data_IF_636171077691
#
_entry.id   IF_636171077691
#
_cell.length_a   1.000
_cell.length_b   1.000
_cell.length_c   1.000
_cell.angle_alpha   90.00
_cell.angle_beta   90.00
_cell.angle_gamma   90.00
#
_symmetry.space_group_name_H-M   'P 1'
#
loop_
_entity.id
_entity.type
_entity.pdbx_description
1 polymer ?
#
# COMPACT_ATOMS: atom_id res chain seq x y z
N UNK A 1 28.84 13.78 -66.97
CA UNK A 1 27.78 14.07 -68.05
C UNK A 1 27.92 12.65 -68.83
N UNK A 2 26.50 11.97 -69.20
CA UNK A 2 25.28 11.78 -68.72
C UNK A 2 24.66 10.61 -68.14
N UNK A 3 23.67 11.05 -67.52
CA UNK A 3 22.43 9.52 -68.09
C UNK A 3 22.07 8.92 -66.97
N UNK A 4 21.67 8.84 -65.28
CA UNK A 4 21.11 8.37 -65.27
C UNK A 4 19.09 8.76 -65.84
N UNK A 5 19.24 7.91 -66.64
CA UNK A 5 18.12 8.13 -67.38
C UNK A 5 17.71 6.51 -67.74
N UNK A 6 17.77 5.03 -67.41
CA UNK A 6 17.33 4.06 -67.65
C UNK A 6 16.17 3.42 -66.87
N UNK A 7 16.10 3.99 -65.69
CA UNK A 7 15.71 3.31 -64.04
C UNK A 7 14.29 3.96 -64.35
N UNK A 8 13.66 4.90 -64.81
CA UNK A 8 12.44 5.73 -64.33
C UNK A 8 11.25 5.54 -64.97
N UNK A 9 11.59 4.23 -66.37
CA UNK A 9 10.33 3.82 -67.47
C UNK A 9 9.68 2.67 -66.79
N UNK A 10 10.32 1.85 -66.00
CA UNK A 10 9.26 0.69 -65.66
C UNK A 10 8.43 0.71 -64.09
N UNK A 11 8.29 1.83 -63.76
CA UNK A 11 7.74 1.97 -62.66
C UNK A 11 5.82 3.03 -62.45
N UNK A 12 6.18 2.85 -63.92
CA UNK A 12 4.39 4.25 -63.80
C UNK A 12 3.87 3.59 -65.04
N UNK A 13 3.37 2.30 -65.19
CA UNK A 13 2.25 2.11 -65.86
C UNK A 13 2.29 0.66 -65.39
N UNK A 14 0.50 0.16 -65.48
CA UNK A 14 0.30 -1.42 -64.71
C UNK A 14 -0.06 -1.51 -62.70
N UNK A 15 -0.06 -0.37 -62.32
CA UNK A 15 -1.00 -0.40 -61.16
C UNK A 15 -1.93 0.41 -61.34
N UNK A 16 -3.16 0.04 -62.34
CA UNK A 16 -4.30 0.35 -62.06
C UNK A 16 -5.03 -0.46 -61.41
N UNK A 17 -5.18 0.06 -60.14
CA UNK A 17 -5.72 -0.65 -58.89
C UNK A 17 -7.31 -0.88 -59.39
N UNK A 18 -7.73 -2.12 -59.98
CA UNK A 18 -9.13 -2.85 -59.55
C UNK A 18 -9.67 -2.01 -58.41
N UNK A 19 -10.53 -1.42 -58.81
CA UNK A 19 -11.65 -0.83 -57.55
C UNK A 19 -12.49 -1.69 -57.73
N UNK A 20 -11.93 -2.45 -56.81
CA UNK A 20 -13.32 -3.82 -56.11
C UNK A 20 -14.14 -3.02 -55.44
N UNK A 21 -15.37 -2.75 -56.22
CA UNK A 21 -16.51 -2.43 -55.59
C UNK A 21 -16.52 -2.94 -53.90
N UNK A 22 -16.52 -1.75 -53.29
CA UNK A 22 -16.65 -1.89 -52.05
C UNK A 22 -17.97 -2.79 -51.75
N UNK A 23 -18.23 -3.90 -51.52
CA UNK A 23 -19.18 -4.77 -51.27
C UNK A 23 -19.57 -4.27 -49.86
N UNK A 24 -20.43 -3.58 -49.71
CA UNK A 24 -21.29 -3.01 -48.26
C UNK A 24 -21.33 -3.93 -47.66
N UNK A 25 -20.05 -4.47 -47.02
CA UNK A 25 -20.71 -5.20 -46.01
C UNK A 25 -21.07 -4.58 -45.11
N UNK A 26 -22.31 -4.59 -44.73
CA UNK A 26 -23.65 -4.42 -43.82
C UNK A 26 -23.46 -5.12 -42.74
N UNK A 27 -21.80 -4.65 -41.71
CA UNK A 27 -21.69 -5.50 -40.49
C UNK A 27 -23.54 -4.46 -40.00
N UNK A 28 -24.37 -5.74 -39.93
CA UNK A 28 -25.34 -5.26 -39.27
C UNK A 28 -25.28 -4.78 -37.71
N UNK A 29 -25.41 -3.48 -37.52
CA UNK A 29 -25.39 -3.16 -36.08
C UNK A 29 -25.51 -3.87 -35.37
N UNK A 30 -24.69 -4.29 -34.29
CA UNK A 30 -24.31 -5.43 -33.10
C UNK A 30 -25.37 -4.84 -32.26
N UNK A 31 -26.64 -5.40 -32.67
CA UNK A 31 -27.95 -5.27 -31.62
C UNK A 31 -26.91 -6.38 -30.60
N UNK A 32 -26.45 -5.48 -29.80
CA UNK A 32 -25.56 -6.01 -28.39
C UNK A 32 -27.40 -6.05 -27.65
N UNK A 33 -27.77 -6.99 -27.80
CA UNK A 33 -29.00 -7.68 -27.28
C UNK A 33 -28.20 -8.23 -26.03
N UNK A 34 -28.36 -6.97 -25.09
CA UNK A 34 -28.14 -6.99 -24.07
C UNK A 34 -29.64 -7.94 -23.34
N UNK A 35 -29.48 -9.29 -23.58
CA UNK A 35 -29.76 -9.40 -22.61
C UNK A 35 -29.17 -9.15 -21.30
N UNK A 36 -29.42 -8.52 -20.05
CA UNK A 36 -29.28 -8.64 -19.06
C UNK A 36 -30.01 -9.81 -18.42
N UNK A 37 -28.31 -10.67 -18.42
CA UNK A 37 -27.94 -11.65 -17.73
C UNK A 37 -28.29 -11.19 -16.37
N UNK A 38 -28.85 -10.82 -16.04
CA UNK A 38 -29.02 -10.40 -14.03
C UNK A 38 -27.99 -11.71 -13.65
N UNK A 39 -26.83 -11.71 -13.70
CA UNK A 39 -26.07 -12.53 -13.03
C UNK A 39 -25.75 -11.20 -11.53
N UNK A 40 -26.69 -11.23 -10.70
CA UNK A 40 -26.18 -10.57 -9.63
C UNK A 40 -24.57 -10.87 -9.55
N UNK A 41 -23.70 -9.70 -9.82
CA UNK A 41 -22.13 -10.05 -9.06
C UNK A 41 -22.98 -10.35 -7.77
N UNK A 42 -22.84 -10.98 -7.56
CA UNK A 42 -22.51 -11.34 -6.03
C UNK A 42 -21.82 -10.77 -5.40
N UNK A 43 -22.22 -9.59 -4.70
CA UNK A 43 -22.11 -8.91 -3.87
C UNK A 43 -22.79 -9.61 -2.67
N UNK A 44 -22.33 -10.57 -1.90
CA UNK A 44 -23.12 -11.17 -0.83
C UNK A 44 -23.18 -9.64 0.37
N UNK A 45 -24.55 -9.02 -0.14
CA UNK A 45 -24.99 -8.47 1.11
C UNK A 45 -25.16 -9.68 2.40
N UNK A 46 -24.37 -9.27 3.24
CA UNK A 46 -24.38 -10.41 4.24
C UNK A 46 -25.45 -10.04 5.01
N UNK A 47 -26.63 -10.47 4.85
CA UNK A 47 -27.84 -10.56 5.32
C UNK A 47 -27.51 -10.93 6.84
N UNK A 48 -27.82 -9.81 7.76
CA UNK A 48 -27.61 -10.44 9.07
C UNK A 48 -28.30 -11.75 9.44
N UNK A 49 -26.88 -11.84 9.86
CA UNK A 49 -27.35 -13.41 10.22
C UNK A 49 -27.98 -13.59 11.39
N UNK A 50 -28.56 -14.14 11.53
CA UNK A 50 -29.42 -14.33 12.91
C UNK A 50 -28.70 -14.68 13.89
N UNK A 51 -28.62 -14.13 14.82
CA UNK A 51 -28.03 -14.28 16.41
C UNK A 51 -28.15 -16.11 16.58
N UNK A 52 -28.94 -16.72 16.31
CA UNK A 52 -29.18 -18.09 16.45
C UNK A 52 -28.45 -18.98 15.68
N UNK A 53 -28.73 -18.46 14.56
CA UNK A 53 -27.63 -19.15 13.19
C UNK A 53 -26.15 -19.50 13.59
N UNK A 54 -25.29 -17.88 14.22
CA UNK A 54 -24.36 -17.75 14.56
C UNK A 54 -23.72 -18.62 15.42
N UNK A 55 -25.03 -18.87 16.66
CA UNK A 55 -24.38 -19.80 17.48
C UNK A 55 -24.53 -21.04 17.37
N UNK A 56 -25.14 -21.37 16.25
CA UNK A 56 -24.94 -23.12 16.45
C UNK A 56 -24.00 -23.25 14.93
N UNK A 57 -23.48 -22.52 14.32
CA UNK A 57 -22.30 -22.64 13.50
C UNK A 57 -21.24 -22.78 14.30
N UNK A 58 -21.17 -21.79 14.91
CA UNK A 58 -19.74 -21.72 15.93
C UNK A 58 -19.22 -23.00 17.10
N UNK A 59 -20.99 -23.28 17.70
CA UNK A 59 -20.87 -23.90 19.17
C UNK A 59 -20.94 -25.27 18.65
N UNK A 60 -21.70 -25.88 17.44
CA UNK A 60 -21.62 -27.35 17.23
C UNK A 60 -22.24 -28.33 18.86
N UNK A 61 -23.59 -27.73 19.43
CA UNK A 61 -23.48 -28.37 20.94
C UNK A 61 -23.06 -28.24 21.72
N UNK A 62 -21.95 -27.08 21.81
CA UNK A 62 -21.46 -26.98 22.99
C UNK A 62 -21.47 -26.10 23.86
N UNK A 63 -22.63 -26.18 25.36
CA UNK A 63 -23.09 -25.62 25.74
C UNK A 63 -22.42 -24.22 26.55
N UNK A 64 -20.96 -24.52 26.90
CA UNK A 64 -20.51 -23.49 27.34
C UNK A 64 -19.81 -22.49 26.29
N UNK A 65 -19.21 -22.67 25.54
CA UNK A 65 -19.15 -21.84 24.74
C UNK A 65 -19.99 -21.26 24.05
N UNK A 66 -21.75 -21.62 24.12
CA UNK A 66 -22.63 -20.95 23.31
C UNK A 66 -22.82 -20.00 24.28
N UNK A 67 -22.90 -20.22 25.63
CA UNK A 67 -23.12 -19.23 26.84
C UNK A 67 -21.83 -17.85 26.90
N UNK A 68 -20.92 -18.12 26.82
CA UNK A 68 -20.31 -17.43 26.33
C UNK A 68 -20.15 -16.60 25.42
N UNK A 69 -20.59 -16.94 24.61
CA UNK A 69 -20.51 -16.35 22.99
C UNK A 69 -22.00 -15.93 23.00
N UNK A 70 -22.86 -15.64 24.13
CA UNK A 70 -24.04 -14.68 24.30
C UNK A 70 -23.72 -13.97 25.09
N UNK A 71 -22.79 -14.34 25.99
CA UNK A 71 -22.43 -13.08 26.98
C UNK A 71 -21.15 -12.07 25.77
N UNK A 72 -20.71 -12.51 25.28
CA UNK A 72 -19.86 -11.75 24.07
C UNK A 72 -21.14 -10.89 23.40
N UNK A 73 -22.24 -11.16 22.40
CA UNK A 73 -23.00 -10.58 21.74
C UNK A 73 -23.64 -9.82 22.94
N UNK A 74 -23.97 -10.14 23.58
CA UNK A 74 -24.86 -8.81 25.24
C UNK A 74 -23.67 -7.87 24.77
N UNK A 75 -22.53 -7.80 25.86
CA UNK A 75 -21.21 -7.36 25.74
C UNK A 75 -21.56 -6.05 24.54
N UNK A 76 -21.75 -6.62 23.03
CA UNK A 76 -21.11 -5.85 21.98
C UNK A 76 -22.65 -4.87 22.24
N UNK A 77 -23.54 -5.78 21.93
CA UNK A 77 -24.80 -4.66 21.96
C UNK A 77 -25.57 -3.10 23.23
N UNK A 78 -24.61 -4.01 24.72
CA UNK A 78 -24.32 -2.83 25.17
C UNK A 78 -23.89 -1.78 24.81
N UNK A 79 -22.41 -2.18 24.52
CA UNK A 79 -21.40 -1.56 23.98
C UNK A 79 -21.74 -0.45 23.14
N UNK A 80 -23.18 -0.93 22.37
CA UNK A 80 -23.72 0.10 20.97
C UNK A 80 -24.67 1.08 21.85
N UNK A 81 -25.41 0.62 22.71
CA UNK A 81 -26.43 1.46 23.65
C UNK A 81 -25.57 2.33 23.98
N UNK A 82 -24.76 2.56 25.24
CA UNK A 82 -23.60 3.14 25.57
C UNK A 82 -23.02 4.15 24.20
N UNK A 83 -23.19 4.04 23.11
CA UNK A 83 -22.68 4.88 22.19
C UNK A 83 -21.05 5.12 22.18
N UNK A 84 -20.71 3.53 22.45
CA UNK A 84 -19.15 3.28 21.97
C UNK A 84 -19.17 2.90 21.23
N UNK A 85 -17.80 3.19 20.75
CA UNK A 85 -16.87 2.70 19.03
C UNK A 85 -17.30 0.57 19.05
N UNK A 86 -18.47 0.31 18.80
CA UNK A 86 -18.60 -0.67 18.59
C UNK A 86 -19.14 -1.54 17.11
N UNK A 87 -19.04 -2.64 15.83
CA UNK A 87 -19.02 -2.16 14.55
C UNK A 87 -20.51 -2.81 14.29
N UNK A 88 -21.21 -2.46 13.23
CA UNK A 88 -22.83 -2.67 13.30
C UNK A 88 -22.99 -4.51 12.60
N UNK A 89 -21.92 -4.27 12.40
CA UNK A 89 -21.67 -5.98 11.66
C UNK A 89 -20.95 -6.82 12.12
N UNK A 90 -20.48 -8.06 12.35
CA UNK A 90 -19.79 -9.01 12.58
C UNK A 90 -19.46 -10.28 12.50
N UNK A 91 -18.61 -10.75 11.53
CA UNK A 91 -18.60 -11.88 10.98
C UNK A 91 -18.25 -13.22 11.77
N UNK A 92 -18.59 -14.51 11.10
CA UNK A 92 -18.22 -15.55 12.20
C UNK A 92 -16.92 -15.68 12.77
N UNK A 93 -15.58 -15.65 11.69
CA UNK A 93 -14.37 -15.56 12.02
C UNK A 93 -13.88 -14.52 13.18
N UNK A 94 -14.76 -13.51 13.14
CA UNK A 94 -14.75 -12.10 14.18
C UNK A 94 -15.31 -12.56 15.73
N UNK A 95 -16.47 -13.22 15.17
CA UNK A 95 -16.10 -13.77 16.59
C UNK A 95 -15.92 -15.18 17.00
N UNK A 96 -15.17 -15.76 16.37
CA UNK A 96 -14.21 -17.01 16.97
C UNK A 96 -12.87 -15.93 17.57
N UNK A 97 -12.33 -15.36 16.66
CA UNK A 97 -11.38 -14.19 17.31
C UNK A 97 -11.88 -13.53 18.52
N UNK A 98 -13.36 -13.27 19.25
CA UNK A 98 -13.19 -12.55 20.12
C UNK A 98 -13.66 -13.50 21.38
N UNK A 99 -14.05 -14.75 21.19
CA UNK A 99 -13.86 -15.65 21.95
C UNK A 99 -12.42 -16.62 22.35
N UNK A 100 -11.31 -16.40 21.86
CA UNK A 100 -9.99 -16.29 21.79
C UNK A 100 -9.59 -15.52 23.06
N UNK A 101 -9.68 -14.50 22.89
CA UNK A 101 -9.78 -13.01 23.31
C UNK A 101 -9.97 -13.36 24.93
N UNK A 102 -8.81 -13.46 25.97
CA UNK A 102 -9.26 -13.30 27.45
C UNK A 102 -9.55 -12.22 28.18
N UNK A 103 -9.16 -11.59 27.70
CA UNK A 103 -9.73 -10.00 28.35
C UNK A 103 -10.57 -9.38 27.44
N UNK A 104 -11.22 -8.33 28.73
CA UNK A 104 -12.19 -7.60 28.04
C UNK A 104 -11.30 -5.69 27.87
N UNK A 105 -9.81 -6.00 28.12
CA UNK A 105 -10.03 -4.45 27.00
C UNK A 105 -8.89 -5.30 26.15
N UNK A 106 -8.55 -6.20 25.93
CA UNK A 106 -8.61 -6.72 24.13
C UNK A 106 -9.28 -7.19 23.27
N UNK A 107 -10.23 -7.38 23.64
CA UNK A 107 -12.26 -7.49 23.00
C UNK A 107 -12.40 -5.87 22.96
N UNK A 108 -12.12 -5.02 23.23
CA UNK A 108 -13.40 -3.64 23.73
C UNK A 108 -11.92 -2.96 22.60
N UNK A 109 -10.90 -3.20 22.40
CA UNK A 109 -9.52 -2.91 21.44
C UNK A 109 -9.79 -3.27 20.14
N UNK A 110 -10.03 -4.65 20.08
CA UNK A 110 -10.38 -5.09 18.62
C UNK A 110 -11.87 -4.89 18.46
N UNK A 111 -13.21 -4.78 18.83
CA UNK A 111 -14.60 -4.34 18.60
C UNK A 111 -13.99 -2.44 18.26
N UNK A 112 -13.38 -2.15 18.97
CA UNK A 112 -13.02 -0.65 18.36
C UNK A 112 -12.43 -0.33 16.91
N UNK A 113 -10.82 -1.39 16.68
CA UNK A 113 -10.70 -2.03 15.37
C UNK A 113 -11.46 -1.74 14.29
N UNK A 114 -12.43 -3.01 14.75
CA UNK A 114 -13.92 -3.55 13.47
C UNK A 114 -14.20 -1.81 13.41
N UNK A 115 -14.76 -1.45 14.53
CA UNK A 115 -15.80 -0.33 13.94
C UNK A 115 -14.90 0.83 13.10
N UNK A 116 -13.86 1.42 13.50
CA UNK A 116 -13.14 2.37 12.37
C UNK A 116 -13.01 1.19 10.69
N UNK A 117 -12.82 0.58 11.10
CA UNK A 117 -12.30 -0.26 9.62
C UNK A 117 -13.59 0.42 8.91
N UNK A 118 -14.73 -0.26 9.45
CA UNK A 118 -16.00 -0.28 8.98
C UNK A 118 -16.30 1.28 8.44
N UNK A 119 -16.27 2.10 9.45
CA UNK A 119 -16.49 3.55 9.05
C UNK A 119 -15.10 4.17 7.66
N UNK A 120 -14.34 3.49 7.91
CA UNK A 120 -13.32 3.40 6.85
C UNK A 120 -13.79 3.36 5.50
N UNK A 121 -14.40 2.02 5.49
CA UNK A 121 -14.96 1.48 4.31
C UNK A 121 -16.43 2.60 3.96
N UNK A 122 -17.36 2.84 5.22
CA UNK A 122 -18.51 3.80 4.15
C UNK A 122 -17.92 5.28 3.92
N UNK A 123 -16.47 5.91 4.62
CA UNK A 123 -16.27 7.04 3.99
C UNK A 123 -15.47 7.22 2.56
N UNK A 124 -15.00 5.23 2.53
CA UNK A 124 -14.16 5.18 0.96
C UNK A 124 -15.23 5.30 -0.13
N UNK A 125 -16.57 4.76 0.40
CA UNK A 125 -17.66 3.98 -0.43
C UNK A 125 -18.35 6.03 -0.90
N UNK A 126 -18.52 6.51 0.14
CA UNK A 126 -19.39 8.07 0.29
C UNK A 126 -18.34 8.55 -0.63
N UNK A 127 -16.61 8.76 -0.54
CA UNK A 127 -15.89 9.52 -1.55
C UNK A 127 -15.65 8.90 -2.81
N UNK A 128 -16.11 7.61 -3.06
CA UNK A 128 -16.24 6.95 -4.34
C UNK A 128 -17.39 7.37 -5.19
N UNK A 129 -18.85 7.62 -4.73
CA UNK A 129 -19.82 8.25 -5.12
C UNK A 129 -19.94 9.59 -5.29
N UNK A 130 -19.10 10.25 -4.21
CA UNK A 130 -18.98 11.46 -4.62
C UNK A 130 -18.07 11.98 -5.83
N UNK A 131 -17.41 11.28 -5.92
CA UNK A 131 -16.28 10.88 -7.31
C UNK A 131 -17.25 10.73 -8.28
N UNK A 132 -18.27 10.12 -8.42
CA UNK A 132 -19.05 9.21 -9.43
C UNK A 132 -20.15 10.69 -9.96
N UNK A 133 -20.42 11.21 -9.36
CA UNK A 133 -21.14 12.37 -9.21
C UNK A 133 -20.35 13.58 -10.21
N UNK A 134 -19.32 13.65 -9.45
CA UNK A 134 -18.35 14.49 -10.42
C UNK A 134 -18.25 14.25 -12.01
N UNK A 135 -18.12 13.31 -11.94
CA UNK A 135 -17.94 12.23 -13.41
C UNK A 135 -19.09 12.53 -14.30
N UNK A 136 -20.56 12.21 -13.75
CA UNK A 136 -21.92 12.18 -14.56
C UNK A 136 -22.17 13.98 -14.85
N UNK A 137 -21.07 14.94 -14.40
CA UNK A 137 -21.03 16.36 -15.09
C UNK A 137 -20.52 16.23 -15.96
N UNK A 138 -21.48 16.98 -17.09
CA UNK A 138 -20.51 16.60 -18.51
C UNK A 138 -19.54 17.73 -18.19
N UNK A 139 -18.41 17.03 -18.83
CA UNK A 139 -16.94 17.91 -18.44
C UNK A 139 -17.66 19.16 -19.85
N UNK A 140 -16.88 20.19 -19.75
CA UNK A 140 -16.89 21.07 -21.23
C UNK A 140 -16.25 20.25 -22.20
N UNK A 141 -16.76 20.27 -23.47
CA UNK A 141 -16.52 19.62 -25.03
C UNK A 141 -14.75 20.51 -24.93
N UNK A 142 -14.05 19.40 -25.13
CA UNK A 142 -12.70 19.68 -25.93
C UNK A 142 -13.13 20.61 -27.00
N UNK A 143 -13.12 22.17 -27.66
CA UNK A 143 -13.35 22.73 -28.51
C UNK A 143 -12.17 22.09 -29.28
N UNK A 144 -12.04 22.30 -30.55
CA UNK A 144 -11.25 22.34 -31.44
C UNK A 144 -10.88 23.35 -32.09
N UNK A 145 -9.53 24.22 -32.07
CA UNK A 145 -9.08 25.59 -32.78
C UNK A 145 -9.95 25.35 -33.92
N UNK A 146 -9.87 24.46 -34.76
CA UNK A 146 -10.27 24.68 -36.58
C UNK A 146 -10.41 23.27 -36.79
N UNK A 147 -11.70 23.21 -37.70
CA UNK A 147 -12.24 22.39 -37.74
C UNK A 147 -11.80 20.67 -38.34
N UNK A 148 -10.67 20.94 -39.06
CA UNK A 148 -9.79 20.47 -39.46
C UNK A 148 -8.51 19.83 -38.53
N UNK A 149 -8.26 20.09 -37.37
CA UNK A 149 -7.66 19.82 -36.39
C UNK A 149 -7.81 18.31 -35.85
N UNK A 150 -6.86 17.29 -35.69
CA UNK A 150 -7.21 16.17 -35.24
C UNK A 150 -6.89 16.59 -33.59
N UNK A 151 -7.89 16.35 -33.10
CA UNK A 151 -7.97 16.63 -31.45
C UNK A 151 -7.22 15.43 -30.55
N UNK A 152 -6.35 15.41 -30.29
CA UNK A 152 -5.30 15.10 -29.57
C UNK A 152 -5.65 14.61 -28.21
N UNK A 153 -5.64 13.51 -27.61
CA UNK A 153 -5.84 13.51 -26.09
C UNK A 153 -6.13 11.87 -25.52
N UNK A 154 -6.53 11.70 -24.55
CA UNK A 154 -6.69 10.16 -23.96
C UNK A 154 -7.96 9.57 -24.40
N UNK A 155 -8.73 10.48 -24.98
CA UNK A 155 -10.19 9.88 -25.24
C UNK A 155 -10.28 10.20 -27.00
N UNK A 156 -9.28 10.90 -27.60
CA UNK A 156 -9.14 10.86 -28.75
C UNK A 156 -7.90 10.06 -29.35
N UNK A 157 -7.79 11.08 -30.64
CA UNK A 157 -6.74 10.05 -31.35
C UNK A 157 -5.64 10.28 -30.81
N UNK A 158 -4.31 9.55 -30.91
CA UNK A 158 -3.09 9.64 -30.07
C UNK A 158 -2.04 9.09 -30.85
N UNK A 159 -0.73 9.90 -31.20
CA UNK A 159 0.03 9.25 -32.22
C UNK A 159 1.10 8.09 -31.29
N UNK A 160 0.61 8.13 -29.94
CA UNK A 160 1.99 7.14 -29.33
C UNK A 160 0.64 5.89 -28.67
N UNK A 161 1.43 4.81 -28.74
CA UNK A 161 0.76 3.60 -27.99
C UNK A 161 0.58 3.66 -26.82
N UNK A 162 -0.85 3.50 -26.34
CA UNK A 162 -1.02 3.56 -24.98
C UNK A 162 -0.95 2.41 -23.82
N UNK A 163 0.41 2.64 -22.97
CA UNK A 163 0.66 1.55 -22.09
C UNK A 163 -0.37 1.80 -20.93
N UNK A 164 -1.10 0.58 -20.65
CA UNK A 164 -2.23 -0.16 -20.18
C UNK A 164 -1.28 -0.41 -18.71
N UNK A 165 -1.82 -0.27 -17.57
CA UNK A 165 -1.54 -0.86 -16.30
C UNK A 165 -1.65 -2.49 -16.79
N UNK A 166 -1.93 -3.09 -17.43
CA UNK A 166 -2.31 -4.15 -17.52
C UNK A 166 -1.27 -4.94 -17.87
N UNK A 167 -0.61 -3.96 -18.86
CA UNK A 167 0.84 -4.57 -19.62
C UNK A 167 1.81 -4.16 -18.79
N UNK A 168 1.86 -2.81 -18.13
CA UNK A 168 3.00 -2.78 -16.84
C UNK A 168 3.20 -4.01 -15.89
N UNK A 169 1.86 -4.32 -15.25
CA UNK A 169 1.73 -5.46 -14.47
C UNK A 169 2.08 -6.72 -15.04
N UNK A 170 1.91 -7.01 -16.17
CA UNK A 170 2.55 -8.17 -17.36
C UNK A 170 3.87 -8.03 -17.14
N UNK A 171 4.34 -6.80 -17.49
CA UNK A 171 6.25 -6.64 -17.89
C UNK A 171 6.88 -6.87 -15.90
N UNK A 172 6.08 -6.28 -15.06
CA UNK A 172 6.78 -6.88 -13.78
C UNK A 172 6.89 -7.81 -13.63
N UNK A 173 5.24 -8.54 -13.55
CA UNK A 173 5.54 -10.01 -13.63
C UNK A 173 6.23 -10.92 -14.45
N UNK A 174 6.82 -10.26 -15.06
CA UNK A 174 7.94 -10.96 -16.44
C UNK A 174 9.17 -11.04 -15.61
N UNK A 175 9.35 -10.08 -15.00
CA UNK A 175 10.48 -9.73 -14.79
C UNK A 175 10.91 -10.23 -13.26
N UNK A 176 9.75 -10.45 -12.62
CA UNK A 176 9.47 -11.59 -11.25
C UNK A 176 9.87 -13.24 -11.76
N UNK A 177 9.54 -13.48 -13.02
CA UNK A 177 9.46 -14.32 -13.56
C UNK A 177 10.57 -15.24 -14.02
N UNK A 178 11.35 -13.91 -14.15
CA UNK A 178 13.23 -13.84 -14.50
C UNK A 178 14.03 -14.23 -13.91
N UNK A 179 14.03 -13.59 -12.36
CA UNK A 179 14.46 -13.51 -11.03
C UNK A 179 13.92 -15.30 -10.58
N UNK A 180 12.87 -15.62 -11.20
CA UNK A 180 12.84 -16.83 -10.33
C UNK A 180 14.13 -18.11 -10.94
N UNK A 181 13.66 -17.42 -12.18
CA UNK A 181 14.69 -18.80 -13.12
C UNK A 181 16.63 -17.78 -12.13
N UNK A 182 16.83 -16.90 -12.76
CA UNK A 182 18.39 -16.48 -12.50
C UNK A 182 18.70 -15.68 -11.72
N UNK A 183 17.99 -15.11 -10.98
CA UNK A 183 17.80 -14.45 -10.03
C UNK A 183 18.33 -14.89 -8.78
N UNK A 184 19.44 -13.85 -7.99
CA UNK A 184 19.78 -14.00 -6.62
C UNK A 184 18.32 -14.23 -5.59
N UNK A 185 18.57 -16.40 -4.95
CA UNK A 185 17.36 -16.07 -3.77
C UNK A 185 17.59 -15.37 -2.69
N UNK A 186 16.63 -15.10 -2.33
CA UNK A 186 16.03 -14.46 -0.50
C UNK A 186 15.17 -15.18 -0.12
N UNK A 187 15.36 -15.49 1.20
CA UNK A 187 14.65 -16.59 2.23
C UNK A 187 13.83 -15.45 2.81
N UNK A 188 12.45 -15.72 2.95
CA UNK A 188 11.66 -14.98 4.22
C UNK A 188 11.09 -16.29 4.77
N UNK A 189 11.62 -16.12 6.50
CA UNK A 189 11.60 -17.16 7.38
C UNK A 189 10.20 -17.26 7.93
N UNK A 190 9.03 -17.58 7.59
CA UNK A 190 7.84 -17.83 8.19
C UNK A 190 7.20 -18.09 9.57
N UNK A 191 8.35 -18.93 10.39
CA UNK A 191 8.33 -19.88 11.97
C UNK A 191 7.59 -18.85 12.55
N UNK A 192 7.84 -17.91 12.61
CA UNK A 192 7.52 -17.14 13.91
C UNK A 192 5.82 -16.79 13.74
N UNK A 193 4.76 -17.42 13.40
CA UNK A 193 3.26 -17.39 13.55
C UNK A 193 2.73 -17.27 14.45
N UNK A 194 3.46 -18.78 15.70
CA UNK A 194 2.96 -19.04 17.42
C UNK A 194 3.46 -17.34 18.24
N UNK A 195 4.31 -16.43 17.52
CA UNK A 195 4.85 -15.63 18.41
C UNK A 195 4.46 -14.64 18.31
N UNK A 196 3.25 -13.99 17.46
CA UNK A 196 2.56 -13.28 16.32
C UNK A 196 1.09 -13.23 17.21
N UNK A 197 0.99 -11.99 17.73
CA UNK A 197 -0.43 -11.85 17.89
C UNK A 197 -0.96 -12.10 16.57
N UNK A 198 -2.52 -12.22 16.74
CA UNK A 198 -3.53 -12.57 14.80
C UNK A 198 -3.14 -11.11 14.43
N UNK A 199 -3.34 -9.71 15.07
CA UNK A 199 -2.94 -8.36 14.40
C UNK A 199 -1.78 -8.34 14.27
N UNK A 200 -0.65 -9.21 14.38
CA UNK A 200 0.64 -9.28 14.13
C UNK A 200 0.90 -10.03 12.98
N UNK A 201 0.00 -11.13 13.11
CA UNK A 201 0.04 -12.10 12.14
C UNK A 201 -0.96 -11.25 10.53
N UNK A 202 -1.82 -10.60 10.90
CA UNK A 202 -2.71 -9.90 9.40
C UNK A 202 -1.96 -8.65 8.86
N UNK A 203 -0.65 -7.91 9.88
CA UNK A 203 0.11 -7.42 9.51
C UNK A 203 1.10 -7.65 8.64
N UNK A 204 1.96 -9.01 9.05
CA UNK A 204 2.99 -9.57 8.33
C UNK A 204 2.70 -9.90 6.69
N UNK A 205 1.33 -10.57 6.96
CA UNK A 205 0.46 -10.87 6.03
C UNK A 205 0.45 -9.94 4.73
N UNK A 206 0.27 -8.32 5.13
CA UNK A 206 0.34 -7.37 3.85
C UNK A 206 1.25 -7.07 3.96
N UNK A 207 2.33 -7.29 4.59
CA UNK A 207 4.31 -6.31 4.90
C UNK A 207 4.99 -7.52 3.42
N UNK A 208 4.41 -8.67 3.45
CA UNK A 208 4.64 -9.60 2.75
C UNK A 208 3.87 -8.89 1.09
N UNK A 209 2.71 -8.37 0.89
CA UNK A 209 2.04 -7.93 -0.29
C UNK A 209 3.05 -6.81 -0.83
N UNK A 210 3.24 -6.16 0.11
CA UNK A 210 3.92 -4.82 -0.18
C UNK A 210 5.90 -5.21 -0.88
N UNK A 211 6.08 -6.47 -0.50
CA UNK A 211 7.88 -7.39 -0.69
C UNK A 211 7.33 -7.61 -1.47
N UNK A 212 6.33 -8.35 -2.14
CA UNK A 212 5.77 -8.76 -3.48
C UNK A 212 5.92 -7.98 -4.92
N UNK A 213 5.16 -6.45 -4.02
CA UNK A 213 4.81 -5.64 -5.03
C UNK A 213 6.40 -4.65 -5.52
N UNK A 214 6.77 -4.61 -4.50
CA UNK A 214 8.21 -3.89 -4.92
C UNK A 214 9.43 -4.68 -5.43
N UNK A 215 9.37 -6.01 -4.88
CA UNK A 215 10.47 -6.89 -5.66
C UNK A 215 9.96 -6.87 -7.27
N UNK A 216 9.30 -6.76 -7.63
CA UNK A 216 8.79 -7.42 -9.35
C UNK A 216 8.61 -5.61 -10.04
N UNK A 217 9.05 -4.77 -9.42
CA UNK A 217 9.04 -3.52 -9.87
C UNK A 217 10.16 -3.03 -9.80
N UNK A 218 11.07 -3.81 -9.23
CA UNK A 218 12.43 -3.16 -9.02
C UNK A 218 13.58 -4.14 -10.19
N UNK A 219 14.47 -3.13 -11.04
CA UNK A 219 15.38 -3.86 -11.57
C UNK A 219 16.24 -5.03 -12.22
N UNK A 220 16.56 -5.42 -10.46
CA UNK A 220 16.82 -6.83 -10.47
C UNK A 220 16.32 -7.11 -9.72
N UNK A 221 14.87 -7.98 -9.70
CA UNK A 221 14.11 -8.45 -8.63
C UNK A 221 15.47 -9.77 -8.31
N UNK A 222 15.12 -10.11 -6.50
CA UNK A 222 15.56 -11.45 -5.99
C UNK A 222 14.35 -12.41 -6.30
N UNK A 223 15.06 -14.01 -6.27
CA UNK A 223 14.10 -14.73 -6.59
C UNK A 223 13.41 -15.21 -4.72
N UNK A 224 11.99 -14.53 -4.69
CA UNK A 224 11.88 -14.63 -3.24
C UNK A 224 11.06 -16.37 -2.65
N UNK A 225 11.59 -16.61 -1.62
CA UNK A 225 11.26 -18.08 -1.43
C UNK A 225 10.56 -17.83 0.21
N UNK A 226 9.37 -18.07 0.38
CA UNK A 226 8.94 -18.74 1.74
C UNK A 226 9.33 -19.57 2.61
N UNK A 227 9.99 -20.02 3.30
CA UNK A 227 10.29 -21.32 4.40
C UNK A 227 9.61 -21.49 5.37
N UNK A 228 9.67 -22.58 6.11
CA UNK A 228 8.67 -23.04 7.57
C UNK A 228 7.47 -21.98 7.36
N UNK A 229 6.63 -22.14 6.03
CA UNK A 229 5.29 -22.20 5.89
C UNK A 229 4.43 -22.65 6.53
N UNK A 230 3.25 -22.52 7.27
CA UNK A 230 1.76 -23.56 8.09
C UNK A 230 0.95 -22.63 6.67
N UNK A 231 0.92 -23.67 5.64
CA UNK A 231 -0.08 -23.88 5.01
C UNK A 231 -1.51 -24.02 6.18
N UNK A 232 -1.96 -23.71 6.78
CA UNK A 232 -2.81 -24.34 7.10
C UNK A 232 -3.42 -23.02 8.28
N UNK A 233 -2.43 -22.32 8.10
CA UNK A 233 -2.18 -21.04 9.37
C UNK A 233 -2.49 -20.28 9.00
N UNK A 234 -3.16 -19.08 9.83
CA UNK A 234 -3.83 -18.13 10.02
C UNK A 234 -2.95 -16.82 9.10
N UNK A 235 -1.81 -16.96 8.91
CA UNK A 235 -0.61 -16.52 8.25
C UNK A 235 -1.35 -16.45 6.48
N UNK A 236 -1.10 -17.87 6.12
CA UNK A 236 -1.15 -18.20 4.94
C UNK A 236 -2.54 -18.24 4.63
N UNK A 237 -3.99 -18.04 5.29
CA UNK A 237 -5.64 -17.27 5.11
C UNK A 237 -5.30 -16.43 4.85
N UNK A 238 -4.27 -15.64 5.68
CA UNK A 238 -4.35 -13.60 5.31
C UNK A 238 -4.01 -13.60 3.90
N UNK A 239 -2.45 -13.60 3.72
CA UNK A 239 -1.64 -14.35 2.25
C UNK A 239 -2.62 -13.89 1.02
N UNK A 240 -3.47 -15.42 0.95
CA UNK A 240 -4.30 -15.70 -0.01
C UNK A 240 -5.69 -14.81 0.09
N UNK A 241 -5.76 -14.06 0.45
CA UNK A 241 -6.81 -13.42 1.04
C UNK A 241 -6.30 -11.81 0.07
N UNK A 242 -5.29 -11.32 0.67
CA UNK A 242 -4.32 -10.35 0.20
C UNK A 242 -4.37 -10.54 -1.73
N UNK A 243 -3.30 -11.83 -2.03
CA UNK A 243 -3.25 -12.06 -3.55
C UNK A 243 -3.95 -13.36 -3.85
N UNK A 244 -5.08 -13.66 -4.03
CA UNK A 244 -6.11 -14.56 -4.52
C UNK A 244 -5.26 -15.24 -5.49
N UNK A 245 -4.08 -15.17 -6.23
CA UNK A 245 -3.27 -15.63 -7.69
C UNK A 245 -2.28 -16.55 -6.92
N UNK A 246 -1.85 -16.39 -5.22
CA UNK A 246 -0.82 -16.42 -5.19
C UNK A 246 -0.69 -18.39 -5.17
N UNK A 247 -1.79 -19.41 -5.26
CA UNK A 247 -1.81 -20.65 -5.17
C UNK A 247 -1.65 -21.06 -6.48
N UNK A 248 -1.84 -19.82 -7.72
CA UNK A 248 -1.65 -20.31 -9.03
C UNK A 248 0.26 -20.82 -9.40
N UNK A 249 0.13 -22.24 -10.47
CA UNK A 249 1.34 -22.54 -10.55
C UNK A 249 2.78 -21.42 -11.20
N UNK A 250 1.78 -20.91 -11.85
CA UNK A 250 2.39 -19.73 -12.59
C UNK A 250 3.25 -18.47 -12.03
N UNK A 251 2.79 -18.18 -10.45
CA UNK A 251 3.11 -17.49 -9.28
C UNK A 251 4.57 -17.31 -9.14
N UNK A 252 5.02 -15.60 -9.45
CA UNK A 252 6.13 -15.88 -9.45
C UNK A 252 6.90 -15.81 -8.26
N UNK A 253 6.78 -16.61 -6.74
CA UNK A 253 6.98 -16.83 -5.75
C UNK A 253 6.90 -18.06 -5.20
N UNK A 254 8.72 -18.46 -4.62
CA UNK A 254 8.53 -20.20 -4.08
C UNK A 254 7.79 -20.02 -2.34
N UNK A 255 7.23 -20.92 -2.43
CA UNK A 255 6.76 -21.31 -1.01
C UNK A 255 6.92 -23.07 -0.40
N UNK A 256 7.68 -22.99 0.47
CA UNK A 256 8.05 -24.07 0.73
C UNK A 256 7.49 -24.23 2.68
N UNK A 257 7.33 -25.18 2.68
CA UNK A 257 6.57 -25.93 4.44
C UNK A 257 7.91 -26.32 4.95
N UNK A 258 9.20 -26.44 4.02
CA UNK A 258 10.70 -27.40 4.79
C UNK A 258 11.32 -25.73 5.16
N UNK A 259 12.12 -26.37 6.57
CA UNK A 259 13.19 -25.15 6.87
C UNK A 259 14.01 -24.85 5.52
N UNK A 260 14.53 -23.30 5.45
CA UNK A 260 15.38 -23.27 4.87
C UNK A 260 16.84 -24.08 4.42
N UNK A 261 17.13 -24.82 5.63
CA UNK A 261 18.68 -25.42 5.68
C UNK A 261 18.09 -26.57 5.04
N UNK A 262 17.35 -27.29 4.74
CA UNK A 262 17.04 -28.46 3.59
C UNK A 262 16.74 -27.69 2.26
N UNK A 263 16.72 -27.09 1.93
CA UNK A 263 16.26 -26.03 0.45
C UNK A 263 17.52 -25.39 -0.13
N UNK A 264 18.46 -24.59 1.20
CA UNK A 264 19.85 -24.27 0.82
C UNK A 264 21.08 -24.87 1.55
N UNK A 265 22.30 -24.55 0.67
CA UNK A 265 23.17 -25.08 1.25
C UNK A 265 23.70 -24.77 2.42
N UNK A 266 24.08 -24.60 3.64
CA UNK A 266 24.19 -23.91 4.86
C UNK A 266 25.36 -23.28 5.06
N UNK A 267 26.09 -23.13 4.32
CA UNK A 267 27.75 -22.09 3.81
C UNK A 267 27.13 -20.91 3.58
N UNK A 268 26.05 -20.83 2.60
CA UNK A 268 25.47 -19.41 1.90
C UNK A 268 24.64 -19.05 2.75
N UNK A 269 24.12 -19.26 3.54
CA UNK A 269 22.88 -19.05 4.41
C UNK A 269 23.69 -17.71 5.32
N UNK A 270 23.10 -16.83 5.28
CA UNK A 270 23.38 -15.44 6.14
C UNK A 270 21.84 -15.20 6.62
N UNK A 271 21.76 -15.12 7.82
CA UNK A 271 20.83 -14.62 8.79
C UNK A 271 20.64 -13.30 9.12
N UNK A 272 19.57 -12.10 8.35
CA UNK A 272 19.79 -10.84 8.82
C UNK A 272 19.14 -10.53 10.14
N UNK A 273 19.70 -10.07 11.37
CA UNK A 273 18.69 -9.88 12.41
C UNK A 273 19.65 -8.56 13.53
N UNK A 274 18.69 -7.80 13.26
CA UNK A 274 19.41 -6.61 14.42
C UNK A 274 20.03 -6.28 15.50
N UNK A 275 19.62 -7.74 16.41
CA UNK A 275 20.59 -7.89 17.60
C UNK A 275 21.62 -8.55 17.04
N UNK A 276 22.03 -9.07 15.91
CA UNK A 276 23.54 -9.58 15.66
C UNK A 276 24.87 -8.38 16.29
N UNK A 277 26.13 -8.50 16.70
CA UNK A 277 26.76 -7.92 16.93
C UNK A 277 27.92 -7.68 15.09
N UNK A 278 27.72 -8.68 14.51
CA UNK A 278 28.47 -8.22 13.18
C UNK A 278 27.76 -7.42 12.04
N UNK A 279 28.29 -6.68 11.98
CA UNK A 279 27.79 -5.64 11.10
C UNK A 279 28.04 -6.56 9.00
N UNK A 280 27.10 -6.46 8.42
CA UNK A 280 27.17 -6.22 6.98
C UNK A 280 27.72 -5.17 6.11
N UNK A 281 28.72 -5.19 5.72
CA UNK A 281 29.91 -3.93 5.13
C UNK A 281 29.56 -4.24 4.08
N UNK A 282 29.40 -4.77 3.56
CA UNK A 282 29.68 -5.24 1.94
C UNK A 282 28.47 -6.22 1.39
N UNK A 283 27.99 -6.28 0.55
CA UNK A 283 26.49 -6.75 -0.31
C UNK A 283 27.35 -8.64 -1.02
N UNK A 284 27.13 -9.37 -0.82
CA UNK A 284 27.59 -10.51 -1.01
C UNK A 284 26.86 -10.95 -2.04
N UNK A 285 26.86 -11.06 -3.08
CA UNK A 285 25.73 -11.50 -4.80
C UNK A 285 25.77 -13.22 -4.56
N UNK A 286 26.67 -14.02 -3.91
CA UNK A 286 26.85 -15.62 -3.60
C UNK A 286 25.80 -16.38 -2.33
N UNK A 287 26.03 -15.16 -1.69
CA UNK A 287 24.70 -15.55 -0.33
C UNK A 287 23.70 -15.45 -0.49
N UNK A 288 22.99 -16.22 0.46
CA UNK A 288 21.59 -16.44 0.38
C UNK A 288 21.00 -15.53 1.99
N UNK A 289 20.65 -14.29 1.64
CA UNK A 289 20.08 -13.72 2.81
C UNK A 289 18.91 -14.55 3.33
N UNK A 290 18.79 -14.09 4.71
CA UNK A 290 17.77 -14.24 5.52
C UNK A 290 16.88 -13.63 5.83
N UNK A 291 15.69 -13.10 5.88
CA UNK A 291 14.64 -12.15 7.04
C UNK A 291 13.88 -12.87 7.33
N UNK A 292 13.71 -12.47 8.55
CA UNK A 292 12.64 -13.19 9.38
C UNK A 292 11.25 -12.03 9.49
N UNK A 293 9.97 -13.26 8.94
CA UNK A 293 8.50 -13.01 8.43
C UNK A 293 8.11 -12.83 9.79
N UNK A 294 8.23 -11.30 10.65
CA UNK A 294 7.56 -10.98 12.03
C UNK A 294 7.60 -9.78 12.23
N UNK A 295 6.24 -9.28 12.72
CA UNK A 295 6.14 -8.33 13.37
C UNK A 295 6.43 -8.16 15.28
N UNK A 296 7.06 -7.15 15.51
CA UNK A 296 7.37 -7.46 17.02
C UNK A 296 6.84 -5.87 17.77
N UNK A 297 5.54 -6.09 17.44
CA UNK A 297 4.74 -4.64 18.63
C UNK A 297 4.84 -4.88 19.85
N UNK A 298 4.50 -6.20 20.53
CA UNK A 298 3.85 -7.13 21.73
C UNK A 298 5.46 -7.25 22.00
N UNK A 299 5.87 -8.33 21.17
CA UNK A 299 7.32 -9.36 22.02
C UNK A 299 8.32 -8.79 21.32
N UNK A 300 9.18 -8.24 22.06
CA UNK A 300 10.85 -7.71 21.81
C UNK A 300 11.89 -8.85 21.96
N UNK A 301 11.83 -10.11 21.95
CA UNK A 301 12.54 -11.07 22.69
C UNK A 301 13.31 -11.13 20.66
N UNK A 302 14.32 -11.24 21.06
CA UNK A 302 15.65 -11.65 19.67
C UNK A 302 15.26 -13.48 18.96
N UNK A 303 14.59 -13.41 19.06
CA UNK A 303 13.91 -14.61 18.30
C UNK A 303 14.52 -15.31 17.38
N UNK A 304 14.80 -14.76 16.17
CA UNK A 304 15.20 -14.58 14.62
C UNK A 304 17.21 -14.60 14.99
N UNK A 305 17.90 -14.18 16.13
CA UNK A 305 19.05 -14.31 16.52
C UNK A 305 19.17 -15.74 17.60
N UNK A 306 18.23 -15.90 18.10
CA UNK A 306 18.44 -17.42 19.24
C UNK A 306 18.22 -18.25 18.22
N UNK A 307 17.13 -18.15 16.84
CA UNK A 307 17.22 -19.25 16.02
C UNK A 307 18.52 -19.71 15.42
N UNK A 308 19.04 -18.43 14.52
CA UNK A 308 20.18 -18.57 14.22
C UNK A 308 21.51 -18.91 14.78
N UNK A 309 21.97 -19.22 15.69
CA UNK A 309 22.50 -19.25 16.47
C UNK A 309 22.51 -20.87 16.94
N UNK A 310 21.12 -21.41 17.06
CA UNK A 310 20.77 -22.82 17.25
C UNK A 310 21.04 -23.36 16.21
N UNK A 311 20.69 -22.85 14.72
CA UNK A 311 21.04 -23.90 13.20
C UNK A 311 22.68 -23.92 12.57
N UNK A 312 23.16 -22.35 13.32
CA UNK A 312 24.95 -22.24 13.91
C UNK A 312 25.19 -22.11 11.80
N UNK A 313 24.25 -20.62 11.79
CA UNK A 313 24.86 -19.92 10.38
C UNK A 313 25.10 -18.56 10.15
N UNK A 314 25.96 -18.06 9.49
CA UNK A 314 26.01 -16.73 9.77
C UNK A 314 25.17 -15.76 9.66
N UNK A 315 25.65 -15.01 10.49
CA UNK A 315 24.46 -13.63 11.55
C UNK A 315 24.80 -12.28 11.31
N UNK A 316 24.14 -11.21 10.38
CA UNK A 316 24.57 -9.63 10.50
C UNK A 316 23.31 -9.13 10.46
N UNK A 317 23.85 -8.23 11.12
CA UNK A 317 23.15 -6.67 11.40
C UNK A 317 23.11 -5.92 9.78
N UNK A 318 22.17 -4.99 9.40
CA UNK A 318 22.78 -3.89 8.84
C UNK A 318 23.40 -2.50 9.85
N UNK A 319 24.33 -2.13 8.86
CA UNK A 319 25.55 -0.93 9.59
C UNK A 319 23.84 0.40 9.80
N UNK A 320 23.40 0.17 9.96
CA UNK A 320 22.52 1.40 10.27
C UNK A 320 22.34 2.62 10.91
N UNK A 321 23.53 2.41 11.96
CA UNK A 321 23.64 3.33 12.65
C UNK A 321 25.35 4.48 12.41
N UNK A 322 26.17 3.73 11.58
CA UNK A 322 26.68 4.36 10.25
C UNK A 322 26.64 5.52 9.60
N UNK A 323 25.46 5.22 8.99
CA UNK A 323 24.52 6.01 8.06
C UNK A 323 23.16 7.35 8.43
N UNK A 324 22.42 6.54 9.30
CA UNK A 324 21.48 7.09 9.88
C UNK A 324 21.61 7.51 11.23
N UNK A 325 21.07 8.89 11.71
CA UNK A 325 21.24 9.41 13.42
C UNK A 325 19.42 9.29 13.56
N UNK A 326 19.15 8.33 14.08
CA UNK A 326 17.98 7.76 15.01
C UNK A 326 17.29 9.24 15.79
N UNK A 327 16.07 9.08 15.69
CA UNK A 327 15.38 10.21 16.47
C UNK A 327 15.20 9.66 17.64
N UNK A 328 15.31 10.44 19.01
CA UNK A 328 14.70 9.66 20.02
C UNK A 328 13.56 8.87 20.14
N UNK A 329 13.90 7.61 21.17
CA UNK A 329 12.30 6.73 20.97
C UNK A 329 12.10 5.85 20.07
N UNK A 330 13.45 5.87 19.18
CA UNK A 330 12.94 5.16 17.67
C UNK A 330 13.56 3.97 17.67
N UNK A 331 12.65 2.61 17.62
CA UNK A 331 13.36 1.57 17.50
C UNK A 331 13.92 1.37 15.66
N UNK A 332 15.03 0.53 15.92
CA UNK A 332 15.83 0.56 14.44
C UNK A 332 15.68 -1.22 14.14
N UNK A 333 15.01 -1.56 14.90
CA UNK A 333 14.03 -2.64 13.98
C UNK A 333 13.10 -2.36 12.39
N UNK A 334 13.55 -2.83 11.66
CA UNK A 334 13.20 -2.39 10.14
C UNK A 334 12.16 -3.63 10.12
N UNK A 335 10.64 -3.23 9.17
CA UNK A 335 9.70 -4.19 9.17
C UNK A 335 10.31 -5.20 7.70
N UNK A 336 9.88 -6.09 7.19
CA UNK A 336 10.37 -6.61 6.41
C UNK A 336 10.35 -5.80 4.82
N UNK A 337 8.81 -4.91 4.90
CA UNK A 337 8.51 -4.53 3.86
C UNK A 337 9.66 -3.15 3.26
N UNK A 338 10.62 -2.76 4.64
CA UNK A 338 11.90 -2.31 4.30
C UNK A 338 12.76 -2.89 3.83
N UNK A 339 13.18 -4.52 4.75
CA UNK A 339 14.09 -5.11 4.72
C UNK A 339 14.35 -5.19 3.32
N UNK A 340 13.40 -5.53 2.39
CA UNK A 340 13.83 -6.26 1.11
C UNK A 340 14.00 -4.72 0.41
N UNK A 341 13.11 -3.70 0.00
CA UNK A 341 13.96 -2.69 -0.51
C UNK A 341 15.19 -2.04 -0.81
N UNK A 342 15.60 -2.22 0.43
CA UNK A 342 16.80 -1.97 0.83
C UNK A 342 18.45 -2.67 0.14
N UNK A 343 17.53 -4.29 0.20
CA UNK A 343 18.74 -5.31 0.35
C UNK A 343 18.49 -5.56 -1.58
N UNK A 344 17.04 -4.74 -2.03
CA UNK A 344 17.34 -4.31 -3.85
C UNK A 344 18.61 -4.12 -4.54
N UNK A 345 18.12 -2.19 -3.60
CA UNK A 345 18.82 -1.08 -4.20
C UNK A 345 20.23 -1.41 -3.55
N UNK A 346 20.79 -2.44 -2.86
CA UNK A 346 21.85 -2.56 -2.21
C UNK A 346 22.88 -3.53 -3.23
N UNK A 347 21.86 -4.36 -3.74
CA UNK A 347 21.85 -5.57 -4.70
C UNK A 347 23.06 -4.90 -6.12
N UNK A 348 22.32 -3.45 -6.76
CA UNK A 348 22.14 -2.88 -7.91
C UNK A 348 23.46 -1.83 -7.56
N UNK A 349 23.32 -1.02 -6.76
CA UNK A 349 24.24 0.13 -6.41
C UNK A 349 25.66 -0.07 -5.24
N UNK A 350 25.45 -1.22 -4.54
CA UNK A 350 26.50 -1.41 -3.54
C UNK A 350 26.96 0.03 -2.30
N UNK A 351 25.84 0.93 -2.72
CA UNK A 351 25.05 1.93 -2.26
C UNK A 351 24.39 2.31 -0.41
N UNK A 352 24.96 2.57 0.13
CA UNK A 352 23.86 2.26 2.19
C UNK A 352 23.57 3.67 1.90
N UNK A 353 24.25 4.67 1.32
CA UNK A 353 23.37 5.68 1.99
C UNK A 353 22.19 5.84 0.87
N UNK A 354 22.36 5.27 -0.66
CA UNK A 354 21.07 5.16 -1.23
C UNK A 354 20.18 4.13 -0.80
N UNK A 355 21.04 3.05 -0.65
CA UNK A 355 19.18 1.96 -0.09
C UNK A 355 18.60 2.24 1.25
N UNK A 356 19.45 3.36 2.01
CA UNK A 356 18.73 3.52 3.64
C UNK A 356 17.61 4.41 2.80
N UNK A 357 17.84 5.26 2.12
CA UNK A 357 16.52 6.62 1.92
C UNK A 357 14.65 5.19 1.69
N UNK A 358 15.03 3.83 1.84
CA UNK A 358 13.96 3.22 2.74
C UNK A 358 13.54 2.56 3.66
N UNK A 359 14.46 3.64 4.55
CA UNK A 359 14.14 3.79 5.89
C UNK A 359 12.98 4.92 5.84
N UNK A 360 12.15 4.34 6.82
CA UNK A 360 10.72 5.50 7.40
C UNK A 360 11.54 6.75 8.12
N UNK A 361 11.41 7.74 7.28
CA UNK A 361 11.76 9.32 7.56
C UNK A 361 11.88 9.59 9.14
N UNK A 362 10.46 9.73 9.59
CA UNK A 362 9.76 9.69 10.73
C UNK A 362 10.21 8.97 12.06
N UNK A 363 11.07 8.22 11.72
CA UNK A 363 12.70 7.35 12.35
C UNK A 363 13.29 8.13 12.73
N UNK A 364 13.75 8.95 11.91
CA UNK A 364 15.06 9.68 11.58
C UNK A 364 15.25 10.68 12.46
N UNK A 365 16.00 11.43 13.02
CA UNK A 365 16.33 12.79 14.02
C UNK A 365 15.91 14.36 12.88
N UNK A 366 16.56 14.44 11.75
CA UNK A 366 16.40 15.12 10.95
C UNK A 366 14.92 15.50 10.73
N UNK A 367 14.15 14.48 10.20
CA UNK A 367 12.43 15.05 10.49
C UNK A 367 11.89 15.31 11.24
N UNK A 368 12.07 14.87 12.87
CA UNK A 368 11.58 15.35 13.95
C UNK A 368 12.48 17.39 14.20
N UNK A 369 13.36 17.44 13.98
CA UNK A 369 13.97 18.47 13.85
C UNK A 369 13.08 19.53 12.96
N UNK A 370 12.85 19.47 11.98
CA UNK A 370 11.79 19.56 10.63
C UNK A 370 10.82 20.09 10.97
N UNK A 371 10.43 19.25 11.84
CA UNK A 371 8.78 19.54 12.47
C UNK A 371 8.35 20.07 13.82
N UNK A 372 9.33 20.28 14.67
CA UNK A 372 9.85 21.33 15.80
C UNK A 372 10.29 22.84 14.84
N UNK A 373 11.10 22.81 14.17
CA UNK A 373 10.90 23.92 13.35
C UNK A 373 9.95 24.33 12.73
N UNK A 374 9.21 24.16 12.25
CA UNK A 374 7.64 23.75 11.24
C UNK A 374 6.80 24.31 12.21
N UNK A 375 6.67 23.86 13.56
CA UNK A 375 5.46 24.07 15.18
C UNK A 375 6.13 25.50 14.93
N UNK A 376 7.62 25.68 15.41
CA UNK A 376 8.04 26.91 16.19
C UNK A 376 7.79 28.14 14.90
N UNK A 377 8.19 27.91 13.79
CA UNK A 377 7.62 29.06 12.73
C UNK A 377 5.86 29.55 12.32
N UNK A 378 5.09 28.04 13.05
CA UNK A 378 3.86 28.20 12.76
C UNK A 378 3.34 29.35 14.28
N UNK A 379 3.60 29.11 15.41
CA UNK A 379 3.65 29.70 16.45
C UNK A 379 4.16 31.31 16.04
N UNK A 380 4.97 31.40 15.69
CA UNK A 380 5.93 32.64 15.85
C UNK A 380 4.81 33.54 14.81
N UNK A 381 4.77 32.89 13.51
CA UNK A 381 3.33 33.54 12.70
C UNK A 381 1.56 34.01 13.26
N UNK A 382 1.65 32.90 14.18
CA UNK A 382 0.55 33.13 14.96
C UNK A 382 0.33 34.20 15.83
N UNK A 383 1.84 34.54 17.03
CA UNK A 383 2.50 35.40 17.95
C UNK A 383 2.26 36.61 17.02
N UNK A 384 2.56 36.91 15.84
CA UNK A 384 2.87 38.08 14.91
C UNK A 384 1.45 38.40 14.18
N UNK A 385 0.49 37.24 14.14
CA UNK A 385 -0.58 37.92 13.42
C UNK A 385 -1.28 38.66 14.46
N UNK A 386 -1.30 37.88 15.82
CA UNK A 386 -1.97 38.20 17.46
C UNK A 386 -1.72 39.48 17.41
N UNK A 387 -0.45 39.92 16.97
CA UNK A 387 0.32 41.49 17.58
C UNK A 387 -0.34 42.60 16.23
N UNK A 388 -0.14 42.16 15.11
CA UNK A 388 -0.78 43.20 14.41
C UNK A 388 -2.43 43.29 14.06
N UNK A 389 -3.23 42.53 14.45
CA UNK A 389 -3.95 41.94 15.07
C UNK A 389 -4.37 43.31 16.58
N UNK A 390 -3.72 43.10 17.27
CA UNK A 390 -3.67 43.73 18.56
C UNK A 390 -3.68 45.30 18.03
N UNK A 391 -2.62 45.76 17.56
CA UNK A 391 -1.96 47.20 17.15
C UNK A 391 -2.95 47.27 15.99
N UNK A 392 -4.16 46.86 15.01
CA UNK A 392 -5.30 47.37 14.53
C UNK A 392 -6.04 47.82 15.75
N UNK A 393 -6.28 46.93 16.58
CA UNK A 393 -7.67 47.17 17.57
C UNK A 393 -6.99 48.65 18.36
N UNK A 394 -6.24 48.92 18.70
CA UNK A 394 -5.61 49.93 19.18
C UNK A 394 -5.24 51.19 18.46
N UNK A 395 -5.42 50.96 17.34
CA UNK A 395 -5.59 52.28 15.93
C UNK A 395 -7.16 52.41 15.91
N UNK A 396 -8.06 51.97 16.01
CA UNK A 396 -9.72 52.05 16.06
C UNK A 396 -9.66 52.93 17.02
N UNK A 397 -9.43 52.31 18.20
CA UNK A 397 -9.68 53.42 19.86
C UNK A 397 -9.08 54.23 19.48
N UNK A 398 -8.12 54.75 18.90
CA UNK A 398 -7.31 56.30 18.79
C UNK A 398 -8.37 57.26 17.57
N UNK A 399 -9.31 56.53 16.61
CA UNK A 399 -9.62 56.95 15.76
C UNK A 399 -11.15 57.90 16.34
N UNK A 400 -11.81 57.40 17.43
CA UNK A 400 -12.76 57.81 18.16
C UNK A 400 -13.07 58.83 18.37
N UNK A 401 -11.69 59.41 18.93
CA UNK A 401 -11.86 60.87 19.73
C UNK A 401 -11.43 61.64 19.23
N UNK A 402 -11.39 61.79 17.58
CA UNK A 402 -11.15 62.83 16.83
C UNK A 402 -12.51 63.39 16.07
N UNK A 403 -13.30 63.64 16.95
CA UNK A 403 -14.38 64.75 16.16
C UNK A 403 -14.63 65.88 17.33
N UNK A 404 -14.61 67.02 16.45
CA UNK A 404 -14.89 68.16 17.32
C UNK A 404 -13.36 69.07 17.66
N UNK A 405 -13.11 69.71 16.69
CA UNK A 405 -12.99 70.94 16.97
C UNK A 405 -12.23 72.02 15.68
N UNK A 406 -13.56 72.80 15.20
CA UNK A 406 -13.23 73.97 14.71
C UNK A 406 -12.53 74.34 13.03
N UNK A 407 -13.38 75.03 12.14
CA UNK A 407 -13.14 75.63 11.13
C UNK A 407 -12.29 76.95 11.85
N UNK A 408 -11.72 77.53 10.70
CA UNK A 408 -11.88 79.34 9.87
C UNK A 408 -11.08 78.73 8.33
N UNK A 409 -12.18 78.94 7.65
CA UNK A 409 -12.59 80.55 6.86
C UNK A 409 -11.60 81.13 6.27
N UNK A 410 -10.43 80.87 6.36
CA UNK A 410 -9.32 82.35 5.54
C UNK A 410 -8.28 81.24 5.45
N UNK A 411 -7.84 80.11 4.22
CA UNK A 411 -7.27 80.23 3.40
C UNK A 411 -7.13 79.90 1.71
N UNK A 412 -7.64 81.70 1.28
CA UNK A 412 -7.48 81.77 -0.32
C UNK A 412 -5.59 82.05 -0.38
N UNK A 413 -5.65 81.94 -1.78
CA UNK A 413 -4.03 83.02 -1.91
C UNK A 413 -2.82 82.19 -2.34
N UNK A 414 -2.27 81.32 -2.87
CA UNK A 414 -1.12 82.45 -4.24
C UNK A 414 -1.02 80.91 -5.08
N UNK A 415 -1.31 81.27 -6.49
CA UNK A 415 -0.26 80.46 -7.47
C UNK A 415 -0.61 79.22 -7.75
#
# INVERSE_FOLDING_TARGET
>A
MYCIRKVITSVLISRERLIHSNKQITVAPFQACVTFNNHPRCYSIQKTSDPDQVVDLICKGNAELEKKLRILMLEVEVMRQDGRFAPDSINNDQWQHLLDLKTKNQRQSYLRYLFKTEKSKENFKAKKEARRKEFTVPKPEDMKENKDDLLYGIQHQSLFLRIRDQSINQFDNYRALQAMMYGQSIVIDCSYESHMVYKETVNAAKQMTFVFGDNRVHKNPFNLHLCNVNMTGAFMKQMLKNIPSLDEPWFPMNIHTKSYLDVFPKEKLVYLTPHCREELTKFDHDAVYIVGCMVDKVNNEPLSLAKAKRDGIKMAKLPLDRYLEWAPGSKKNLNINHMIPILLDLKMTADWEYALQHVPRRKLMETKIMAMQKNLNQKLQYDVKKNIKLSKLNTLVFKEKRLKSRRSLYDDENI
#
